data_IF_045350467753
#
_entry.id   IF_045350467753
#
_cell.length_a   1.000
_cell.length_b   1.000
_cell.length_c   1.000
_cell.angle_alpha   90.00
_cell.angle_beta   90.00
_cell.angle_gamma   90.00
#
_symmetry.space_group_name_H-M   'P 1'
#
loop_
_entity.id
_entity.type
_entity.pdbx_description
1 polymer ?
#
# COMPACT_ATOMS: atom_id res chain seq x y z
N UNK A 1 31.92 -13.39 9.72
CA UNK A 1 31.09 -13.87 10.60
C UNK A 1 31.59 -14.03 12.21
N UNK A 2 30.98 -13.52 13.65
CA UNK A 2 31.53 -13.14 14.35
C UNK A 2 31.24 -14.52 15.18
N UNK A 3 31.76 -15.18 15.54
CA UNK A 3 31.42 -16.59 16.30
C UNK A 3 31.09 -16.02 17.47
N UNK A 4 30.16 -14.72 18.07
CA UNK A 4 29.38 -14.10 19.10
C UNK A 4 27.83 -14.99 18.82
N UNK A 5 27.00 -15.43 19.50
CA UNK A 5 26.11 -15.47 19.72
C UNK A 5 25.20 -14.45 20.01
N UNK A 6 25.45 -13.26 20.62
CA UNK A 6 24.87 -12.05 20.50
C UNK A 6 24.88 -10.94 19.29
N UNK A 7 25.91 -11.16 18.64
CA UNK A 7 25.84 -10.16 17.67
C UNK A 7 25.36 -11.23 16.24
N UNK A 8 25.37 -12.40 16.21
CA UNK A 8 24.53 -13.33 15.24
C UNK A 8 22.92 -13.26 15.52
N UNK A 9 22.27 -12.93 17.04
CA UNK A 9 21.43 -12.73 16.80
C UNK A 9 20.50 -11.06 16.39
N UNK A 10 21.69 -10.05 16.58
CA UNK A 10 21.15 -8.75 15.72
C UNK A 10 21.48 -8.95 14.67
N UNK A 11 22.23 -9.90 13.92
CA UNK A 11 22.53 -10.24 12.16
C UNK A 11 20.83 -10.63 11.91
N UNK A 12 20.98 -11.49 12.53
CA UNK A 12 19.26 -12.17 11.81
C UNK A 12 18.62 -11.31 12.28
N UNK A 13 17.92 -10.62 12.70
CA UNK A 13 16.87 -9.81 12.96
C UNK A 13 17.42 -8.80 12.04
N UNK A 14 18.17 -8.05 11.81
CA UNK A 14 18.14 -7.04 10.63
C UNK A 14 18.44 -7.83 9.21
N UNK A 15 18.89 -9.24 9.07
CA UNK A 15 18.82 -9.40 7.80
C UNK A 15 17.21 -9.50 7.20
N UNK A 16 16.24 -10.49 8.67
CA UNK A 16 15.27 -10.24 8.41
C UNK A 16 14.50 -8.95 7.85
N UNK A 17 14.44 -7.59 8.70
CA UNK A 17 14.26 -6.58 8.16
C UNK A 17 14.50 -6.15 7.03
N UNK A 18 16.13 -6.09 6.62
CA UNK A 18 16.31 -5.97 5.03
C UNK A 18 15.69 -7.01 3.62
N UNK A 19 15.35 -8.00 3.86
CA UNK A 19 14.73 -9.10 3.10
C UNK A 19 13.02 -8.68 2.98
N UNK A 20 12.47 -8.19 4.31
CA UNK A 20 11.43 -7.73 4.07
C UNK A 20 11.15 -5.88 3.21
N UNK A 21 12.17 -5.36 3.61
CA UNK A 21 12.03 -3.98 2.84
C UNK A 21 12.77 -4.43 1.29
N UNK A 22 13.47 -5.33 0.91
CA UNK A 22 13.66 -5.50 -0.48
C UNK A 22 12.15 -5.83 -1.05
N UNK A 23 11.62 -6.94 -0.07
CA UNK A 23 10.66 -8.13 -0.40
C UNK A 23 9.37 -7.05 -0.69
N UNK A 24 9.23 -5.74 -0.26
CA UNK A 24 8.29 -4.78 -0.29
C UNK A 24 8.38 -3.80 -1.34
N UNK A 25 9.38 -3.27 -1.60
CA UNK A 25 10.30 -2.42 -2.66
C UNK A 25 9.96 -3.09 -4.51
N UNK A 26 10.17 -4.58 -4.07
CA UNK A 26 9.93 -5.32 -5.36
C UNK A 26 8.03 -5.30 -5.39
N UNK A 27 7.66 -5.57 -4.47
CA UNK A 27 5.84 -5.74 -4.77
C UNK A 27 5.40 -4.34 -4.85
N UNK A 28 5.61 -3.36 -4.49
CA UNK A 28 5.62 -1.88 -4.91
C UNK A 28 6.16 -1.41 -6.45
N UNK A 29 7.05 -2.06 -6.67
CA UNK A 29 7.97 -1.55 -8.25
C UNK A 29 6.34 -2.69 -9.30
N UNK A 30 6.44 -3.92 -8.73
CA UNK A 30 5.67 -4.62 -9.71
C UNK A 30 4.47 -4.44 -10.04
N UNK A 31 3.51 -5.16 -11.42
CA UNK A 31 2.36 -4.55 -11.73
C UNK A 31 1.61 -5.36 -11.03
N UNK A 32 0.39 -5.02 -10.94
CA UNK A 32 -0.60 -6.03 -9.44
C UNK A 32 -1.09 -7.16 -10.63
N UNK A 33 -1.06 -6.82 -11.62
CA UNK A 33 -1.79 -8.13 -12.57
C UNK A 33 -0.38 -9.10 -12.88
N UNK A 34 0.38 -9.04 -12.63
CA UNK A 34 1.93 -10.01 -12.50
C UNK A 34 2.19 -10.63 -11.00
N UNK A 35 0.89 -9.75 -9.93
CA UNK A 35 1.22 -10.31 -8.32
C UNK A 35 1.47 -12.02 -8.35
N UNK A 36 2.14 -12.68 -7.75
CA UNK A 36 2.32 -13.95 -7.97
C UNK A 36 2.34 -15.02 -8.80
N UNK A 37 2.64 -14.56 -9.67
CA UNK A 37 2.46 -15.08 -11.49
C UNK A 37 1.50 -14.80 -11.75
N UNK A 38 0.36 -13.65 -11.61
CA UNK A 38 -0.79 -13.54 -12.29
C UNK A 38 -1.88 -14.52 -11.79
N UNK A 39 -1.94 -14.99 -11.42
CA UNK A 39 -3.02 -16.32 -10.48
C UNK A 39 -3.64 -15.68 -9.92
N UNK A 40 -3.59 -14.81 -8.82
CA UNK A 40 -4.85 -13.99 -8.45
C UNK A 40 -5.26 -13.15 -9.51
N UNK A 41 -5.17 -12.92 -10.51
CA UNK A 41 -5.40 -11.44 -11.09
C UNK A 41 -6.22 -12.51 -11.91
N UNK A 42 -5.98 -13.21 -12.58
CA UNK A 42 -7.24 -14.53 -13.13
C UNK A 42 -8.06 -14.48 -12.38
N UNK A 43 -8.10 -15.04 -11.49
CA UNK A 43 -9.50 -15.12 -10.35
C UNK A 43 -10.10 -13.80 -10.44
N UNK A 44 -9.67 -12.83 -10.03
CA UNK A 44 -10.20 -11.26 -9.82
C UNK A 44 -11.35 -10.97 -11.06
N UNK A 45 -10.38 -11.29 -12.76
CA UNK A 45 -10.69 -10.63 -13.81
C UNK A 45 -12.25 -12.00 -14.26
N UNK A 46 -11.89 -13.03 -13.53
CA UNK A 46 -13.03 -14.26 -14.07
C UNK A 46 -14.25 -13.81 -13.19
N UNK A 47 -14.10 -13.50 -11.79
CA UNK A 47 -15.50 -12.59 -10.49
C UNK A 47 -15.73 -11.57 -11.25
N UNK A 48 -14.88 -10.23 -12.12
CA UNK A 48 -15.57 -9.39 -12.28
C UNK A 48 -16.17 -9.43 -13.45
N UNK A 49 -16.22 -10.33 -14.56
CA UNK A 49 -16.66 -10.80 -15.54
C UNK A 49 -17.80 -11.40 -15.43
N UNK A 50 -18.20 -12.07 -14.63
CA UNK A 50 -19.11 -12.81 -13.93
C UNK A 50 -20.04 -11.40 -13.39
N UNK A 51 -19.74 -10.70 -12.36
CA UNK A 51 -20.69 -9.58 -12.22
C UNK A 51 -21.39 -8.74 -12.86
N UNK A 52 -20.52 -8.75 -14.36
CA UNK A 52 -20.82 -7.69 -14.95
C UNK A 52 -22.14 -7.75 -16.03
N UNK A 53 -22.70 -9.06 -15.56
CA UNK A 53 -24.13 -9.53 -16.12
C UNK A 53 -24.76 -8.67 -14.89
N UNK A 54 -24.59 -9.20 -13.70
CA UNK A 54 -25.18 -8.41 -12.22
C UNK A 54 -25.31 -6.48 -12.52
N UNK A 55 -23.85 -6.20 -13.07
CA UNK A 55 -23.79 -4.96 -13.41
C UNK A 55 -24.86 -4.01 -14.38
N UNK A 56 -24.85 -4.90 -15.49
CA UNK A 56 -26.48 -4.51 -16.47
C UNK A 56 -27.35 -4.93 -16.00
N UNK A 57 -27.84 -5.57 -15.05
CA UNK A 57 -28.81 -5.97 -14.73
C UNK A 57 -28.97 -4.86 -13.79
N UNK A 58 -28.39 -3.97 -13.18
CA UNK A 58 -28.78 -2.72 -12.10
C UNK A 58 -28.44 -1.69 -13.08
N UNK A 59 -27.56 -1.48 -13.84
CA UNK A 59 -27.49 -0.39 -15.16
C UNK A 59 -29.03 -0.09 -15.56
N UNK A 60 -29.98 -1.32 -15.30
CA UNK A 60 -31.42 -1.00 -16.26
C UNK A 60 -32.27 -0.85 -15.13
N UNK A 61 -31.93 -1.10 -14.21
CA UNK A 61 -32.70 -0.44 -12.59
C UNK A 61 -32.69 0.59 -12.27
N UNK A 62 -31.50 1.59 -12.16
CA UNK A 62 -30.33 2.55 -11.88
C UNK A 62 -31.26 3.84 -12.98
N UNK A 63 -30.89 2.98 -14.24
CA UNK A 63 -31.90 3.82 -15.32
C UNK A 63 -33.26 4.02 -15.22
N UNK A 64 -33.69 3.04 -14.93
CA UNK A 64 -35.26 3.40 -14.87
C UNK A 64 -35.89 4.57 -13.47
N UNK A 65 -34.92 3.92 -12.21
CA UNK A 65 -35.05 4.86 -11.32
C UNK A 65 -34.76 6.49 -11.30
N UNK A 66 -33.60 6.72 -12.19
CA UNK A 66 -33.46 8.14 -12.67
C UNK A 66 -34.41 8.97 -13.70
N UNK A 67 -34.98 7.82 -15.06
CA UNK A 67 -36.17 8.25 -15.45
C UNK A 67 -37.35 8.99 -14.49
N UNK A 68 -38.10 7.82 -13.76
CA UNK A 68 -39.00 8.08 -12.67
C UNK A 68 -38.84 9.28 -12.33
N UNK A 69 -37.58 9.67 -11.36
CA UNK A 69 -36.93 11.23 -10.65
C UNK A 69 -37.41 12.14 -11.22
N UNK A 70 -36.69 12.24 -12.45
CA UNK A 70 -36.06 13.29 -13.67
C UNK A 70 -37.82 13.56 -14.42
N UNK A 71 -38.45 12.51 -14.72
CA UNK A 71 -39.51 12.70 -15.22
C UNK A 71 -41.24 13.07 -14.58
N UNK A 72 -41.00 13.29 -12.85
CA UNK A 72 -42.01 13.68 -12.21
C UNK A 72 -42.69 14.73 -12.54
N UNK A 73 -42.90 15.05 -13.70
CA UNK A 73 -43.37 15.75 -14.02
C UNK A 73 -43.71 15.94 -15.55
N UNK A 74 -44.96 15.40 -16.42
CA UNK A 74 -45.44 14.43 -17.94
C UNK A 74 -44.66 15.97 -18.77
N UNK A 75 -45.21 17.31 -18.33
CA UNK A 75 -44.57 17.95 -19.10
C UNK A 75 -43.17 18.39 -19.69
N UNK A 76 -42.45 18.16 -18.75
CA UNK A 76 -40.64 17.61 -18.92
C UNK A 76 -40.73 16.52 -20.19
N UNK A 77 -40.72 15.59 -19.92
CA UNK A 77 -40.63 14.37 -20.93
C UNK A 77 -40.73 14.83 -22.47
N UNK A 78 -41.65 15.81 -22.57
CA UNK A 78 -42.20 16.12 -24.18
C UNK A 78 -40.71 16.82 -24.66
N UNK A 79 -39.89 17.15 -24.17
CA UNK A 79 -38.84 17.70 -24.38
C UNK A 79 -37.63 16.83 -24.90
N UNK A 80 -37.35 17.02 -26.23
CA UNK A 80 -36.28 15.95 -26.57
C UNK A 80 -34.95 15.92 -26.22
N UNK A 81 -34.78 17.34 -25.77
CA UNK A 81 -33.35 17.07 -25.16
C UNK A 81 -32.96 16.77 -23.70
N UNK A 82 -34.15 16.26 -23.41
CA UNK A 82 -34.05 15.34 -21.71
C UNK A 82 -33.89 13.68 -21.82
N UNK A 83 -34.75 13.84 -23.23
CA UNK A 83 -34.63 12.24 -23.78
C UNK A 83 -33.33 11.79 -24.08
N UNK A 84 -32.71 12.93 -24.63
CA UNK A 84 -31.47 12.81 -25.83
C UNK A 84 -30.49 12.41 -24.11
N UNK A 85 -30.08 13.64 -23.56
CA UNK A 85 -29.82 13.36 -22.07
C UNK A 85 -29.56 11.88 -21.48
N UNK A 86 -30.66 11.77 -20.96
CA UNK A 86 -31.20 10.18 -20.55
C UNK A 86 -30.43 9.18 -21.64
N UNK A 87 -30.76 8.99 -22.53
CA UNK A 87 -29.78 8.00 -23.30
C UNK A 87 -28.46 7.99 -23.71
N UNK A 88 -27.96 8.99 -23.64
CA UNK A 88 -26.69 9.66 -23.62
C UNK A 88 -25.62 9.18 -22.55
N UNK A 89 -26.51 9.37 -21.49
CA UNK A 89 -26.17 8.60 -19.78
C UNK A 89 -26.14 7.35 -19.69
N UNK A 90 -27.37 6.41 -20.04
CA UNK A 90 -27.36 5.42 -20.27
C UNK A 90 -26.15 4.66 -21.06
N UNK A 91 -25.80 5.31 -22.16
CA UNK A 91 -24.82 4.54 -22.82
C UNK A 91 -23.36 4.91 -22.85
N UNK A 92 -23.66 5.98 -22.01
CA UNK A 92 -22.16 6.02 -21.28
C UNK A 92 -22.22 4.97 -20.02
N UNK A 93 -22.61 5.35 -19.46
CA UNK A 93 -22.91 4.13 -18.25
C UNK A 93 -22.84 2.76 -18.59
N UNK A 94 -23.41 2.17 -19.69
CA UNK A 94 -22.81 0.88 -20.37
C UNK A 94 -21.77 0.96 -20.58
N UNK A 95 -20.77 2.01 -21.90
CA UNK A 95 -19.84 1.93 -21.76
C UNK A 95 -18.49 1.97 -20.65
N UNK A 96 -18.77 2.28 -19.46
CA UNK A 96 -18.49 2.37 -18.36
C UNK A 96 -18.37 0.84 -17.65
N UNK A 97 -19.24 0.05 -17.87
CA UNK A 97 -19.33 -1.11 -16.94
C UNK A 97 -18.61 -2.26 -18.14
N UNK A 98 -18.91 -1.77 -19.39
CA UNK A 98 -18.15 -3.09 -20.82
C UNK A 98 -16.75 -2.69 -20.65
N UNK A 99 -16.10 -1.72 -20.64
CA UNK A 99 -14.43 -1.07 -20.19
C UNK A 99 -14.37 -1.07 -18.89
N UNK A 100 -15.00 -1.73 -18.14
CA UNK A 100 -15.09 -1.50 -16.39
C UNK A 100 -13.30 -1.89 -15.78
N UNK A 101 -12.75 -2.99 -16.55
CA UNK A 101 -11.77 -3.52 -16.17
C UNK A 101 -10.57 -2.53 -17.16
N UNK A 102 -10.48 -2.15 -18.15
CA UNK A 102 -9.73 -1.65 -18.50
C UNK A 102 -9.18 -0.38 -18.17
N UNK A 103 -10.53 0.51 -17.60
CA UNK A 103 -11.02 1.70 -16.85
C UNK A 103 -9.81 1.22 -15.19
N UNK A 104 -9.82 -0.04 -14.46
CA UNK A 104 -9.47 -0.42 -13.59
C UNK A 104 -7.78 -0.34 -13.63
N UNK A 105 -7.45 -1.01 -14.89
CA UNK A 105 -6.21 -0.90 -15.30
C UNK A 105 -5.15 0.41 -15.51
N UNK A 106 -6.30 0.84 -16.33
CA UNK A 106 -5.52 2.42 -16.69
C UNK A 106 -5.24 3.07 -15.59
N UNK A 107 -6.00 3.27 -14.69
CA UNK A 107 -5.62 3.67 -12.83
C UNK A 107 -4.51 3.05 -12.90
N UNK A 108 -4.56 2.17 -12.75
CA UNK A 108 -2.95 1.05 -12.24
C UNK A 108 -2.20 1.76 -12.63
N UNK A 109 -2.06 1.60 -14.22
CA UNK A 109 -1.25 1.93 -15.16
C UNK A 109 -0.17 3.36 -14.77
N UNK A 110 -1.11 4.44 -14.49
CA UNK A 110 -0.90 5.67 -14.33
C UNK A 110 -0.26 6.16 -12.52
N UNK A 111 -0.66 5.17 -12.00
CA UNK A 111 -0.13 5.28 -10.30
C UNK A 111 1.27 4.54 -10.57
N UNK A 112 1.63 3.52 -11.43
CA UNK A 112 2.45 3.21 -11.59
C UNK A 112 3.72 4.20 -12.18
N UNK A 113 3.18 4.76 -13.51
CA UNK A 113 3.77 5.73 -13.79
C UNK A 113 4.01 6.92 -12.97
N UNK A 114 3.61 7.18 -11.78
CA UNK A 114 4.36 8.32 -10.56
C UNK A 114 4.91 7.41 -9.86
N UNK A 115 5.00 6.43 -9.63
CA UNK A 115 5.84 5.41 -8.71
C UNK A 115 6.75 5.34 -9.28
N UNK A 116 7.42 5.11 -10.22
CA UNK A 116 8.37 5.07 -11.07
C UNK A 116 8.89 6.36 -10.89
N UNK A 117 8.57 7.41 -11.41
CA UNK A 117 8.66 9.23 -11.60
C UNK A 117 9.41 9.72 -9.97
N UNK A 118 8.39 8.89 -9.09
CA UNK A 118 9.30 9.50 -7.70
C UNK A 118 10.68 8.96 -7.59
N UNK A 119 10.86 7.00 -7.85
CA UNK A 119 11.84 6.05 -7.20
C UNK A 119 12.92 7.06 -8.46
N UNK A 120 12.94 7.65 -9.73
CA UNK A 120 13.76 8.37 -10.36
C UNK A 120 14.12 9.69 -9.90
N UNK A 121 13.27 10.55 -9.55
CA UNK A 121 13.40 11.56 -9.16
C UNK A 121 14.12 11.44 -7.73
N UNK A 122 14.08 10.34 -7.03
CA UNK A 122 15.19 10.20 -5.62
C UNK A 122 16.15 9.73 -5.60
N UNK A 123 16.37 9.26 -7.28
CA UNK A 123 18.00 8.71 -7.22
C UNK A 123 17.92 7.30 -6.61
N UNK A 124 17.41 6.93 -5.97
CA UNK A 124 17.03 5.31 -4.63
C UNK A 124 16.70 4.29 -5.98
N UNK A 125 18.22 3.68 -5.94
CA UNK A 125 17.71 2.36 -6.65
C UNK A 125 17.54 0.81 -5.54
N UNK A 126 17.06 0.91 -4.15
CA UNK A 126 17.15 0.48 -3.09
C UNK A 126 16.93 1.07 -1.97
N UNK A 127 16.36 0.16 -1.17
CA UNK A 127 16.34 0.77 0.49
C UNK A 127 17.58 0.40 0.62
N UNK A 128 18.37 1.47 1.46
CA UNK A 128 19.20 0.99 2.23
C UNK A 128 19.57 -0.07 3.56
N UNK A 129 20.17 -1.35 3.37
CA UNK A 129 19.85 -1.96 4.56
C UNK A 129 20.68 -1.46 5.83
N UNK A 130 20.06 -1.77 7.14
CA UNK A 130 20.36 -1.49 8.07
C UNK A 130 21.81 -2.38 8.21
N UNK A 131 23.00 -2.47 8.72
CA UNK A 131 23.98 -2.78 9.13
C UNK A 131 24.65 -2.51 10.34
N UNK A 132 24.74 -3.54 11.02
CA UNK A 132 25.31 -3.32 12.38
C UNK A 132 27.00 -2.57 12.66
N UNK A 133 27.04 -1.76 12.76
CA UNK A 133 28.47 -1.02 13.56
C UNK A 133 29.46 -1.61 13.59
N UNK A 134 30.45 -1.46 13.55
CA UNK A 134 31.56 -2.60 14.04
C UNK A 134 31.82 -2.10 15.15
N UNK A 135 31.75 -0.99 15.68
CA UNK A 135 31.90 -0.61 17.12
C UNK A 135 30.97 -1.24 18.05
N UNK A 136 29.54 -1.26 17.55
CA UNK A 136 28.85 -2.30 18.61
C UNK A 136 29.17 -3.89 18.18
N UNK A 137 29.98 -4.34 17.47
CA UNK A 137 30.53 -5.93 17.16
C UNK A 137 31.29 -5.99 17.97
N UNK A 138 32.28 -4.70 18.08
CA UNK A 138 33.78 -4.89 18.91
C UNK A 138 33.27 -4.63 20.26
N UNK A 139 32.64 -4.16 20.78
CA UNK A 139 31.84 -3.77 22.08
C UNK A 139 30.94 -5.20 22.62
N UNK A 140 30.53 -5.60 21.71
CA UNK A 140 30.06 -6.86 22.11
C UNK A 140 30.70 -8.34 22.53
N UNK A 141 32.21 -8.17 21.76
CA UNK A 141 32.86 -9.48 21.83
C UNK A 141 33.87 -9.02 22.79
N UNK A 142 34.12 -7.91 23.05
CA UNK A 142 34.92 -7.73 24.42
C UNK A 142 34.64 -7.74 25.05
N UNK A 143 33.15 -7.84 25.68
CA UNK A 143 32.52 -8.64 26.95
C UNK A 143 32.52 -9.63 27.23
N UNK A 144 32.65 -10.00 28.75
CA UNK A 144 33.36 -11.17 29.58
C UNK A 144 31.81 -11.95 29.42
N UNK A 145 32.14 -12.61 29.71
CA UNK A 145 30.74 -13.85 29.38
C UNK A 145 29.54 -13.65 30.54
N UNK A 146 30.02 -13.06 31.67
CA UNK A 146 28.94 -12.50 32.89
C UNK A 146 28.37 -11.57 32.38
N UNK A 147 29.29 -10.40 31.20
CA UNK A 147 28.36 -9.66 30.67
C UNK A 147 27.55 -9.53 30.09
N UNK A 148 27.79 -10.95 28.91
CA UNK A 148 26.99 -10.65 27.86
C UNK A 148 25.41 -11.81 28.27
N UNK A 149 25.30 -12.06 29.29
CA UNK A 149 23.98 -12.56 29.98
C UNK A 149 22.93 -11.41 29.84
N UNK A 150 22.88 -9.86 30.41
CA UNK A 150 21.75 -9.55 30.51
C UNK A 150 21.97 -8.38 28.61
N UNK A 151 23.12 -8.90 27.79
CA UNK A 151 23.45 -8.26 26.45
C UNK A 151 22.52 -9.15 25.62
N UNK A 152 22.26 -10.76 25.80
CA UNK A 152 21.74 -11.52 25.40
C UNK A 152 20.56 -11.31 25.38
N UNK A 153 19.92 -11.07 26.56
CA UNK A 153 18.28 -10.53 26.52
C UNK A 153 17.72 -9.09 25.81
N UNK A 154 18.49 -8.38 25.98
CA UNK A 154 18.30 -7.48 25.23
C UNK A 154 18.42 -7.31 23.71
N UNK A 155 19.25 -8.26 23.09
CA UNK A 155 19.21 -8.10 21.55
C UNK A 155 18.33 -9.53 21.23
N UNK A 156 17.75 -10.32 22.31
CA UNK A 156 16.72 -11.12 22.09
C UNK A 156 14.93 -10.14 21.74
N UNK A 157 15.22 -9.49 23.00
CA UNK A 157 13.70 -8.85 22.85
C UNK A 157 14.08 -7.79 21.84
N UNK A 158 15.30 -7.19 21.09
CA UNK A 158 15.71 -5.99 20.13
C UNK A 158 15.02 -6.65 18.95
N UNK A 159 15.51 -8.10 19.15
CA UNK A 159 15.11 -8.56 17.82
C UNK A 159 13.90 -9.15 17.84
N UNK A 160 13.58 -9.47 18.48
CA UNK A 160 11.67 -9.96 18.47
C UNK A 160 10.88 -8.77 17.90
N UNK A 161 11.15 -7.45 18.74
CA UNK A 161 10.46 -6.53 17.93
C UNK A 161 11.12 -5.92 16.44
N UNK A 162 12.13 -6.30 16.25
CA UNK A 162 12.46 -5.97 14.90
C UNK A 162 11.22 -6.93 13.66
N UNK A 163 11.66 -8.60 14.24
CA UNK A 163 10.82 -9.45 13.31
C UNK A 163 9.48 -8.54 13.52
N UNK A 164 8.51 -8.58 14.36
CA UNK A 164 7.20 -8.18 14.54
C UNK A 164 7.05 -6.95 13.73
N UNK A 165 8.00 -5.85 13.92
CA UNK A 165 7.94 -4.56 12.79
C UNK A 165 8.16 -4.84 11.23
N UNK A 166 8.93 -5.37 10.98
CA UNK A 166 8.86 -6.26 9.81
C UNK A 166 7.90 -7.17 9.05
N UNK A 167 7.20 -8.14 10.15
CA UNK A 167 6.20 -8.53 9.65
C UNK A 167 4.82 -7.44 9.58
N UNK A 168 4.65 -6.88 10.53
CA UNK A 168 3.61 -5.63 10.27
C UNK A 168 3.62 -5.31 9.11
N UNK A 169 5.11 -4.41 8.32
CA UNK A 169 5.23 -3.51 7.27
C UNK A 169 4.62 -4.46 6.25
N UNK A 170 5.29 -5.61 5.89
CA UNK A 170 4.74 -6.31 4.60
C UNK A 170 3.36 -6.73 4.69
N UNK A 171 2.86 -6.78 5.99
CA UNK A 171 1.19 -7.48 6.14
C UNK A 171 0.51 -6.08 5.61
N UNK A 172 0.89 -4.20 5.80
CA UNK A 172 0.07 -3.86 4.91
C UNK A 172 0.45 -3.24 3.65
N UNK A 173 1.48 -3.86 3.61
CA UNK A 173 1.77 -3.92 1.52
C UNK A 173 1.01 -5.29 0.98
N UNK A 174 0.63 -6.04 1.41
CA UNK A 174 -0.36 -6.72 1.20
C UNK A 174 -1.79 -6.59 1.16
N UNK A 175 -1.92 -6.02 2.36
CA UNK A 175 -3.40 -5.41 2.74
C UNK A 175 -3.72 -4.43 1.49
N UNK A 176 -3.09 -4.00 0.49
CA UNK A 176 -3.15 -2.85 -0.16
C UNK A 176 -3.88 -3.28 -1.59
N UNK A 177 -2.60 -4.26 -1.67
CA UNK A 177 -3.00 -5.53 -3.26
C UNK A 177 -4.32 -6.38 -2.85
N UNK A 178 -4.99 -6.62 -1.60
CA UNK A 178 -5.81 -7.46 -1.47
C UNK A 178 -7.13 -6.59 -1.98
N UNK A 179 -7.43 -5.61 -0.93
CA UNK A 179 -8.16 -3.79 -1.28
C UNK A 179 -8.23 -3.95 -2.61
N UNK A 180 -7.19 -3.69 -3.31
CA UNK A 180 -7.35 -3.04 -4.93
C UNK A 180 -7.91 -4.79 -5.56
N UNK A 181 -7.54 -5.71 -5.18
CA UNK A 181 -8.13 -7.03 -6.11
C UNK A 181 -9.70 -6.96 -5.70
N UNK A 182 -10.16 -6.82 -4.33
CA UNK A 182 -11.77 -6.93 -4.04
C UNK A 182 -12.30 -5.85 -5.10
N UNK A 183 -12.08 -4.14 -5.12
CA UNK A 183 -12.17 -3.41 -5.75
C UNK A 183 -12.65 -3.53 -6.86
N UNK A 184 -11.25 -4.19 -7.69
CA UNK A 184 -11.20 -4.70 -9.31
C UNK A 184 -12.38 -5.47 -9.65
N UNK A 185 -12.48 -6.59 -8.48
CA UNK A 185 -13.59 -8.20 -8.89
C UNK A 185 -15.32 -7.23 -8.90
N UNK A 186 -15.31 -6.38 -7.56
CA UNK A 186 -16.88 -6.10 -7.33
C UNK A 186 -17.21 -4.71 -8.31
N UNK A 187 -16.09 -4.29 -9.24
CA UNK A 187 -15.89 -3.04 -10.34
C UNK A 187 -17.20 -2.79 -10.79
N UNK A 188 -18.01 -3.49 -11.15
CA UNK A 188 -19.50 -3.21 -12.28
C UNK A 188 -20.84 -3.24 -11.19
N UNK A 189 -20.58 -3.20 -10.06
CA UNK A 189 -21.59 -3.33 -9.06
C UNK A 189 -21.98 -1.19 -8.98
N UNK A 190 -21.18 -0.80 -8.54
CA UNK A 190 -21.23 0.47 -8.13
C UNK A 190 -20.94 1.18 -9.73
N UNK A 191 -20.09 0.70 -10.54
CA UNK A 191 -20.17 1.29 -11.61
C UNK A 191 -21.88 1.40 -13.01
N UNK A 192 -22.50 0.57 -12.19
CA UNK A 192 -23.85 0.55 -12.99
C UNK A 192 -24.66 2.01 -12.47
N UNK A 193 -24.60 2.29 -11.17
CA UNK A 193 -24.85 3.84 -10.56
C UNK A 193 -24.59 4.69 -11.30
N UNK A 194 -24.05 4.72 -12.31
CA UNK A 194 -23.81 6.04 -13.32
C UNK A 194 -25.06 6.49 -14.12
N UNK A 195 -25.60 5.43 -14.53
CA UNK A 195 -26.99 5.27 -15.19
C UNK A 195 -27.88 6.08 -14.65
N UNK A 196 -28.17 6.31 -12.95
CA UNK A 196 -29.50 7.38 -13.13
C UNK A 196 -28.87 8.18 -12.06
N UNK A 197 -29.56 9.48 -12.00
CA UNK A 197 -28.99 11.00 -11.72
C UNK A 197 -28.78 11.06 -10.00
N UNK A 198 -29.76 10.14 -9.31
CA UNK A 198 -29.46 10.30 -7.59
C UNK A 198 -28.59 9.47 -7.35
N UNK A 199 -28.20 8.23 -7.98
CA UNK A 199 -27.26 7.12 -7.59
C UNK A 199 -25.68 7.09 -8.20
N UNK A 200 -25.60 8.52 -9.02
CA UNK A 200 -24.09 8.50 -9.76
C UNK A 200 -23.06 8.80 -8.70
N UNK A 201 -23.53 9.54 -7.72
CA UNK A 201 -22.57 9.71 -6.23
C UNK A 201 -21.81 8.43 -5.84
N UNK A 202 -22.75 7.18 -6.01
CA UNK A 202 -21.62 6.10 -5.41
C UNK A 202 -20.97 5.47 -6.16
N UNK A 203 -20.87 5.61 -7.58
CA UNK A 203 -20.21 5.76 -8.41
C UNK A 203 -19.04 6.41 -8.44
N UNK A 204 -18.95 7.61 -8.72
CA UNK A 204 -18.06 8.33 -8.48
C UNK A 204 -17.07 8.21 -6.67
N UNK A 205 -17.53 7.63 -6.08
CA UNK A 205 -17.33 7.94 -4.42
C UNK A 205 -16.00 6.44 -4.22
N UNK A 206 -16.93 5.33 -5.28
CA UNK A 206 -16.30 4.12 -5.90
C UNK A 206 -14.74 4.21 -6.76
N UNK A 207 -15.12 5.51 -7.46
CA UNK A 207 -13.64 5.46 -8.32
C UNK A 207 -12.77 6.22 -7.46
N UNK A 208 -13.24 7.18 -6.80
CA UNK A 208 -12.64 8.03 -5.96
C UNK A 208 -11.76 7.15 -4.98
N UNK A 209 -12.32 5.81 -4.58
CA UNK A 209 -11.70 5.00 -3.50
C UNK A 209 -10.71 3.85 -3.80
N UNK A 210 -11.27 3.48 -5.28
CA UNK A 210 -10.22 2.42 -6.38
C UNK A 210 -9.16 3.44 -6.32
N UNK A 211 -8.74 5.01 -6.87
CA UNK A 211 -8.04 5.55 -7.22
C UNK A 211 -6.89 6.03 -6.05
N UNK A 212 -7.57 6.33 -4.57
CA UNK A 212 -7.13 6.37 -3.25
C UNK A 212 -6.29 5.09 -3.18
N UNK A 213 -6.85 4.04 -3.38
CA UNK A 213 -5.53 2.48 -2.88
C UNK A 213 -4.70 2.28 -4.05
N UNK A 214 -5.33 2.35 -4.99
CA UNK A 214 -3.92 2.59 -6.31
C UNK A 214 -2.74 3.82 -5.46
N UNK A 215 -3.25 5.03 -5.25
CA UNK A 215 -2.59 5.89 -4.64
C UNK A 215 -1.44 5.69 -3.91
N UNK A 216 -1.99 4.56 -2.64
CA UNK A 216 -1.55 4.55 -1.13
C UNK A 216 0.02 3.98 -1.51
N UNK A 217 0.31 2.99 -2.79
CA UNK A 217 1.61 2.63 -3.37
C UNK A 217 2.55 3.65 -3.33
N UNK A 218 1.98 5.03 -4.34
CA UNK A 218 2.64 5.84 -4.02
C UNK A 218 3.74 6.58 -3.06
N UNK A 219 2.21 6.93 -1.96
CA UNK A 219 2.70 7.31 -0.73
C UNK A 219 3.48 6.51 -0.17
N UNK A 220 3.39 5.12 -0.71
CA UNK A 220 4.43 4.37 0.84
C UNK A 220 5.77 4.32 -0.05
N UNK A 221 6.01 4.41 -1.01
CA UNK A 221 7.37 4.37 -1.57
C UNK A 221 7.80 5.78 -1.45
N UNK A 222 6.92 6.75 -1.51
CA UNK A 222 7.74 8.60 -0.70
C UNK A 222 7.94 8.16 0.79
N UNK A 223 7.23 7.46 1.63
CA UNK A 223 7.36 7.32 3.16
C UNK A 223 9.04 6.60 2.93
N UNK A 224 8.95 5.21 2.27
CA UNK A 224 10.43 4.87 2.15
C UNK A 224 11.34 5.62 1.40
N UNK A 225 11.40 6.63 0.63
CA UNK A 225 12.21 7.29 -0.04
C UNK A 225 12.99 8.69 1.16
N UNK A 226 11.67 9.16 1.81
CA UNK A 226 12.03 9.95 2.91
C UNK A 226 12.78 9.25 4.23
N UNK A 227 12.42 7.91 4.56
CA UNK A 227 12.53 7.49 5.22
C UNK A 227 14.60 7.18 4.87
N UNK A 228 14.95 6.67 3.98
CA UNK A 228 15.65 6.55 3.74
C UNK A 228 16.97 7.46 3.59
N UNK A 229 15.82 8.95 3.47
CA UNK A 229 17.22 10.32 3.89
C UNK A 229 17.53 10.97 4.97
N UNK A 230 16.47 10.19 6.17
CA UNK A 230 16.49 10.27 7.15
C UNK A 230 17.31 9.65 7.75
N UNK A 231 17.34 8.42 7.33
CA UNK A 231 18.51 6.92 8.14
C UNK A 231 19.53 7.15 7.65
N UNK A 232 19.77 8.00 7.01
CA UNK A 232 21.46 7.84 6.25
C UNK A 232 22.33 8.10 7.11
N UNK A 233 21.87 9.07 8.49
CA UNK A 233 22.89 9.33 9.31
C UNK A 233 22.07 7.79 10.56
N UNK A 234 23.56 7.33 10.55
CA UNK A 234 23.64 5.93 11.29
C UNK A 234 23.47 6.74 12.99
N UNK A 235 22.66 5.74 14.31
CA UNK A 235 22.41 6.09 15.49
C UNK A 235 23.89 6.56 15.68
N UNK A 236 24.00 7.78 16.48
CA UNK A 236 25.50 7.84 17.38
C UNK A 236 25.62 6.73 18.66
N UNK A 237 26.67 6.03 18.57
CA UNK A 237 27.36 5.81 19.15
C UNK A 237 28.54 6.03 20.22
N UNK A 238 27.66 5.62 21.52
CA UNK A 238 28.62 6.31 22.47
C UNK A 238 29.30 5.54 22.96
N UNK A 239 30.71 5.46 22.58
CA UNK A 239 31.74 4.60 22.75
C UNK A 239 32.14 4.97 24.45
N UNK A 240 31.87 5.48 25.31
CA UNK A 240 32.74 5.98 26.34
C UNK A 240 31.72 5.21 27.45
N UNK A 241 30.17 4.80 26.68
CA UNK A 241 29.35 3.68 27.58
C UNK A 241 29.92 2.34 28.16
N UNK A 242 29.21 2.13 28.98
CA UNK A 242 29.41 0.21 29.02
C UNK A 242 28.30 -0.39 28.09
N UNK A 243 29.43 -1.47 27.72
CA UNK A 243 28.78 -1.87 26.68
C UNK A 243 26.99 -2.66 26.03
N UNK A 244 26.91 -2.67 27.86
CA UNK A 244 25.34 -3.40 27.75
C UNK A 244 24.48 -1.90 27.66
N UNK A 245 24.91 -1.06 27.72
CA UNK A 245 23.93 0.67 27.83
C UNK A 245 24.17 1.21 26.48
N UNK A 246 25.83 1.12 25.97
CA UNK A 246 26.09 1.34 24.49
C UNK A 246 24.76 0.42 23.56
N UNK A 247 24.67 -0.87 23.15
CA UNK A 247 24.14 -1.74 22.67
C UNK A 247 22.41 -1.29 23.18
N UNK A 248 22.02 -1.30 24.26
CA UNK A 248 21.10 -0.77 24.31
C UNK A 248 20.08 0.37 23.47
N UNK A 249 20.99 1.30 23.71
CA UNK A 249 20.69 2.63 23.20
C UNK A 249 20.82 2.27 21.30
N UNK A 250 21.73 2.08 20.71
CA UNK A 250 22.01 1.74 19.60
C UNK A 250 20.37 0.81 18.93
N UNK A 251 19.85 -0.80 19.98
CA UNK A 251 18.58 -1.14 19.67
C UNK A 251 17.63 -0.29 19.76
N UNK A 252 17.53 0.59 21.07
CA UNK A 252 16.36 1.72 21.24
C UNK A 252 16.00 2.50 19.59
N UNK A 253 17.53 2.92 19.44
CA UNK A 253 16.96 4.22 18.07
C UNK A 253 16.86 3.41 16.90
N UNK A 254 17.66 2.18 16.70
CA UNK A 254 17.06 1.25 15.58
C UNK A 254 15.63 1.00 15.39
N UNK A 255 14.77 0.68 16.45
CA UNK A 255 13.61 -0.21 16.72
C UNK A 255 13.22 1.27 16.52
N UNK A 256 13.33 2.62 17.09
CA UNK A 256 12.45 4.06 16.65
C UNK A 256 12.60 4.21 15.24
N UNK A 257 13.71 4.48 14.47
CA UNK A 257 13.28 4.35 13.25
C UNK A 257 13.07 3.62 12.47
N UNK A 258 12.98 2.39 12.53
CA UNK A 258 11.85 1.29 11.78
C UNK A 258 10.90 1.68 12.33
N UNK A 259 10.12 1.69 13.79
CA UNK A 259 8.75 2.62 13.94
C UNK A 259 8.18 3.57 13.26
N UNK A 260 8.98 4.58 12.51
CA UNK A 260 8.91 5.58 12.22
C UNK A 260 8.57 5.47 10.68
N UNK A 261 9.30 4.55 10.09
CA UNK A 261 8.99 4.24 8.64
C UNK A 261 7.67 2.97 9.07
N UNK A 262 7.40 1.86 9.82
CA UNK A 262 6.02 1.37 9.89
C UNK A 262 4.81 2.02 10.04
N UNK A 263 4.62 2.85 11.00
CA UNK A 263 3.95 4.13 10.87
C UNK A 263 3.65 4.84 9.93
N UNK A 264 4.42 5.49 9.25
CA UNK A 264 4.54 6.23 8.23
C UNK A 264 3.78 5.14 7.02
N UNK A 265 3.97 4.21 6.70
CA UNK A 265 3.57 3.03 5.74
C UNK A 265 2.24 2.64 5.72
N UNK A 266 2.08 2.29 7.34
CA UNK A 266 0.20 2.60 8.01
C UNK A 266 -0.46 3.70 7.71
N UNK A 267 -0.36 5.10 7.91
CA UNK A 267 -0.58 6.00 7.51
C UNK A 267 -0.95 6.34 6.40
N UNK A 268 -0.79 5.98 5.19
CA UNK A 268 -0.48 5.82 3.72
C UNK A 268 -2.19 5.69 3.33
N UNK A 269 -2.59 5.21 4.08
CA UNK A 269 -4.60 4.94 3.36
C UNK A 269 -4.48 5.98 3.57
N UNK A 270 -5.13 6.67 5.00
CA UNK A 270 -5.73 7.40 6.12
C UNK A 270 -5.17 8.92 4.73
N UNK A 271 -3.81 9.45 4.67
CA UNK A 271 -3.53 10.77 4.05
C UNK A 271 -3.54 10.39 2.69
N UNK A 272 -3.97 9.40 1.99
CA UNK A 272 -4.43 9.51 0.43
C UNK A 272 -6.03 9.52 0.42
N UNK A 273 -6.41 9.20 2.03
CA UNK A 273 -8.16 9.68 1.30
C UNK A 273 -8.69 10.49 1.45
N UNK A 274 -7.78 11.46 2.95
CA UNK A 274 -7.73 13.20 3.26
C UNK A 274 -7.19 13.47 2.08
N UNK A 275 -6.65 13.62 1.13
CA UNK A 275 -6.50 14.04 -0.15
C UNK A 275 -7.16 14.26 -1.01
N UNK A 276 -7.80 12.67 -1.50
CA UNK A 276 -9.35 12.42 -2.32
C UNK A 276 -10.56 13.18 -1.55
N UNK A 277 -10.82 13.46 -0.33
CA UNK A 277 -12.15 14.09 0.07
C UNK A 277 -12.42 12.80 0.89
N UNK A 278 -12.38 11.71 1.40
CA UNK A 278 -13.11 10.41 1.49
C UNK A 278 -13.08 10.35 2.66
#
# INVERSE_FOLDING_TARGET
>A
MSDNWVVQNLEKALNIWNDKLSEIWQLITQSPTSFKGGTLWNVVSSIHGALQAIGYALLVLFFVIGVMKTCGSLTEVKRPEHALRLFVRFALAKGVITYGMDLMLALLDIVQGVISTIMQAAGFGQPQSAVLPSEIVSAIEDCGFFESIPLWAVTLIGGLFIWVLSFQMILSVYGRFFKMFMYTAIAPIPLSTFAGEPTQSIGKSFLKSYASVCLEGAVIVLACVIFSALASSPPVVDTGAAAASMVWSYIGELIFNMLILVGSVKMADRVVREMMGL
#
